data_IF_698111319456
#
_entry.id   IF_698111319456
#
_cell.length_a   1.000
_cell.length_b   1.000
_cell.length_c   1.000
_cell.angle_alpha   90.00
_cell.angle_beta   90.00
_cell.angle_gamma   90.00
#
_symmetry.space_group_name_H-M   'P 1'
#
loop_
_entity.id
_entity.type
_entity.pdbx_description
1 polymer ?
#
# COMPACT_ATOMS: atom_id res chain seq x y z
N UNK A 1 -24.97 11.88 13.02
CA UNK A 1 -25.43 10.15 13.00
C UNK A 1 -24.25 9.52 13.70
N UNK A 2 -24.26 8.78 14.63
CA UNK A 2 -23.41 8.25 15.26
C UNK A 2 -22.01 7.44 13.98
N UNK A 3 -22.86 6.69 12.78
CA UNK A 3 -22.26 5.99 12.04
C UNK A 3 -20.93 6.80 11.45
N UNK A 4 -21.46 8.11 11.21
CA UNK A 4 -20.90 8.79 10.47
C UNK A 4 -19.50 9.42 11.56
N UNK A 5 -19.64 9.64 12.92
CA UNK A 5 -18.46 9.55 13.44
C UNK A 5 -18.09 8.16 13.83
N UNK A 6 -18.47 7.27 13.58
CA UNK A 6 -17.56 5.98 13.89
C UNK A 6 -16.87 5.90 12.17
N UNK A 7 -17.10 5.92 11.45
CA UNK A 7 -16.34 5.79 9.92
C UNK A 7 -15.29 6.89 9.86
N UNK A 8 -15.37 8.11 10.55
CA UNK A 8 -14.31 9.12 10.48
C UNK A 8 -13.41 8.51 11.55
N UNK A 9 -14.05 7.83 13.02
CA UNK A 9 -12.50 7.59 13.42
C UNK A 9 -11.75 6.61 12.88
N UNK A 10 -13.08 5.11 12.19
CA UNK A 10 -12.04 4.40 11.68
C UNK A 10 -10.99 4.90 10.50
N UNK A 11 -11.53 5.76 9.66
CA UNK A 11 -10.65 6.31 8.58
C UNK A 11 -9.63 6.73 9.04
N UNK A 12 -9.22 7.76 10.17
CA UNK A 12 -8.50 8.57 10.82
C UNK A 12 -7.73 7.02 11.30
N UNK A 13 -7.57 5.94 11.57
CA UNK A 13 -6.80 5.01 12.30
C UNK A 13 -5.55 4.92 11.06
N UNK A 14 -6.53 5.40 9.33
CA UNK A 14 -5.02 5.04 8.57
C UNK A 14 -4.24 6.30 8.73
N UNK A 15 -3.77 7.46 9.12
CA UNK A 15 -3.13 8.23 9.53
C UNK A 15 -1.80 7.91 10.79
N UNK A 16 -1.92 6.77 11.31
CA UNK A 16 -0.83 6.17 12.14
C UNK A 16 -0.52 4.94 11.85
N UNK A 17 -0.74 4.44 10.78
CA UNK A 17 -0.32 3.41 10.03
C UNK A 17 1.32 3.78 8.91
N UNK A 18 2.08 3.34 8.55
CA UNK A 18 3.24 3.97 8.24
C UNK A 18 2.80 4.19 6.14
N UNK A 19 2.27 3.22 6.20
CA UNK A 19 1.90 3.46 4.61
C UNK A 19 0.66 3.75 4.16
N UNK A 20 -0.33 4.34 5.60
CA UNK A 20 -1.29 4.93 5.39
C UNK A 20 -2.71 3.90 4.81
N UNK A 21 -2.76 2.19 5.76
CA UNK A 21 -3.29 1.26 5.50
C UNK A 21 -4.46 1.33 6.61
N UNK A 22 -5.33 1.44 5.93
CA UNK A 22 -6.22 1.08 6.99
C UNK A 22 -6.68 0.08 7.81
N UNK A 23 -7.47 0.52 9.04
CA UNK A 23 -7.01 -0.86 10.25
C UNK A 23 -7.11 -2.30 9.81
N UNK A 24 -8.76 -2.29 8.69
CA UNK A 24 -8.90 -3.84 8.34
C UNK A 24 -8.13 -4.80 7.52
N UNK A 25 -7.51 -4.06 6.54
CA UNK A 25 -7.12 -4.32 5.72
C UNK A 25 -5.21 -4.77 6.28
N UNK A 26 -4.88 -3.79 7.22
CA UNK A 26 -3.68 -4.19 8.12
C UNK A 26 -3.90 -5.51 8.93
N UNK A 27 -5.21 -5.68 9.55
CA UNK A 27 -5.65 -7.03 10.17
C UNK A 27 -5.87 -8.12 9.29
N UNK A 28 -6.21 -7.92 7.99
CA UNK A 28 -5.85 -8.77 7.23
C UNK A 28 -4.79 -9.36 6.59
N UNK A 29 -3.43 -8.52 7.04
CA UNK A 29 -2.71 -8.87 6.21
C UNK A 29 -2.07 -8.36 4.91
N UNK A 30 -3.12 -7.60 4.61
CA UNK A 30 -2.95 -7.13 2.98
C UNK A 30 -1.49 -5.74 3.07
N UNK A 31 -0.90 -5.39 2.02
CA UNK A 31 0.02 -4.37 2.03
C UNK A 31 -0.32 -3.40 0.68
N UNK A 32 0.02 -2.26 1.03
CA UNK A 32 0.15 -1.33 -0.72
C UNK A 32 1.49 -1.55 -0.71
N UNK A 33 1.25 -2.35 -2.51
CA UNK A 33 2.47 -1.88 -3.06
C UNK A 33 2.35 -1.03 -4.53
N UNK A 34 3.41 -0.46 -4.39
CA UNK A 34 3.09 0.75 -5.17
C UNK A 34 4.33 0.40 -6.11
N UNK A 35 3.09 0.21 -7.60
CA UNK A 35 4.41 -0.08 -8.66
C UNK A 35 4.81 1.50 -8.86
N UNK A 36 6.09 1.15 -9.37
CA UNK A 36 7.08 2.40 -10.21
C UNK A 36 6.44 1.63 -11.59
N UNK A 37 5.88 2.99 -12.28
CA UNK A 37 5.68 2.47 -13.87
C UNK A 37 6.97 3.04 -14.58
N UNK A 38 8.30 3.67 -13.80
CA UNK A 38 9.19 3.99 -14.46
C UNK A 38 9.76 3.16 -15.14
N UNK A 39 10.09 2.94 -16.15
CA UNK A 39 10.65 1.56 -16.96
C UNK A 39 11.92 1.15 -15.88
N UNK A 40 11.76 -0.03 -15.87
CA UNK A 40 13.27 -0.82 -14.95
C UNK A 40 14.56 -0.70 -16.33
N UNK A 41 15.37 0.50 -15.51
CA UNK A 41 16.71 0.05 -16.11
C UNK A 41 17.21 -1.28 -16.66
N UNK A 42 16.80 -1.44 -18.13
CA UNK A 42 17.41 -3.01 -18.67
C UNK A 42 19.05 -3.33 -17.49
N UNK A 43 18.89 -4.36 -17.08
CA UNK A 43 19.99 -5.07 -15.86
C UNK A 43 20.81 -5.52 -16.97
N UNK A 44 22.28 -4.63 -17.24
CA UNK A 44 22.96 -4.69 -18.26
C UNK A 44 24.14 -5.89 -17.99
N UNK A 45 23.76 -6.69 -17.11
CA UNK A 45 24.58 -7.87 -16.62
C UNK A 45 23.65 -9.18 -16.92
N UNK A 46 22.64 -9.48 -17.66
CA UNK A 46 21.79 -10.54 -18.55
C UNK A 46 22.33 -10.87 -19.72
N UNK A 47 23.27 -11.85 -19.38
CA UNK A 47 24.39 -12.61 -20.59
C UNK A 47 22.83 -12.46 -21.42
N UNK A 48 23.45 -13.00 -22.87
CA UNK A 48 22.35 -13.07 -24.06
C UNK A 48 22.08 -14.35 -23.99
N UNK A 49 20.70 -14.95 -24.14
CA UNK A 49 20.08 -16.06 -23.84
C UNK A 49 20.61 -16.93 -25.20
N UNK A 50 22.09 -17.74 -24.90
CA UNK A 50 22.11 -18.60 -26.20
C UNK A 50 23.20 -17.68 -27.09
#
# INVERSE_FOLDING_TARGET
GIVVLGMIAWAATARFDRDGQFLHDRLAGTRIVVWDLAPRKPNTAQPPAG
#
